data_IF_497558380317
#
_entry.id   IF_497558380317
#
_cell.length_a   1.000
_cell.length_b   1.000
_cell.length_c   1.000
_cell.angle_alpha   90.00
_cell.angle_beta   90.00
_cell.angle_gamma   90.00
#
_symmetry.space_group_name_H-M   'P 1'
#
loop_
_entity.id
_entity.type
_entity.pdbx_description
1 polymer ?
#
# COMPACT_ATOMS: atom_id res chain seq x y z
N UNK A 1 21.43 28.85 56.35
CA UNK A 1 23.11 29.25 56.35
C UNK A 1 23.48 27.77 56.73
N UNK A 2 24.34 27.67 55.28
CA UNK A 2 25.85 28.25 55.05
C UNK A 2 26.14 27.76 53.84
N UNK A 3 26.71 28.92 52.76
CA UNK A 3 27.51 29.21 52.42
C UNK A 3 28.08 28.91 51.43
N UNK A 4 28.08 28.96 49.81
CA UNK A 4 29.13 28.28 49.01
C UNK A 4 30.28 28.86 49.09
N UNK A 5 31.37 27.81 48.60
CA UNK A 5 32.78 28.13 48.23
C UNK A 5 32.76 28.20 46.70
N UNK A 6 33.35 29.60 45.87
CA UNK A 6 33.81 29.21 44.79
C UNK A 6 35.45 29.17 45.16
N UNK A 7 35.63 28.52 44.31
CA UNK A 7 37.38 28.45 43.80
C UNK A 7 38.25 28.16 42.22
N UNK A 8 38.44 29.43 42.01
CA UNK A 8 39.32 30.24 40.47
C UNK A 8 40.54 29.82 40.64
N UNK A 9 41.06 29.90 39.25
CA UNK A 9 41.98 30.14 39.18
C UNK A 9 43.04 29.15 38.64
N UNK A 10 44.11 29.09 38.00
CA UNK A 10 44.43 29.60 36.74
C UNK A 10 45.53 29.34 35.91
N UNK A 11 45.29 28.72 34.22
CA UNK A 11 45.94 29.51 33.45
C UNK A 11 47.73 28.80 33.73
N UNK A 12 47.94 28.61 31.92
CA UNK A 12 49.02 28.55 31.82
C UNK A 12 50.10 27.22 31.22
N UNK A 13 50.85 26.84 30.24
CA UNK A 13 51.54 27.13 28.87
C UNK A 13 51.68 26.26 28.15
N UNK A 14 51.82 26.96 26.68
CA UNK A 14 52.42 26.63 25.40
C UNK A 14 53.49 25.26 25.24
N UNK A 15 53.35 24.68 24.29
CA UNK A 15 54.33 24.14 23.38
C UNK A 15 53.71 23.37 22.06
N UNK A 16 54.72 23.55 21.04
CA UNK A 16 54.21 22.88 19.94
C UNK A 16 54.52 21.46 19.54
N UNK A 17 53.91 20.60 18.93
CA UNK A 17 54.25 19.69 17.60
C UNK A 17 53.51 19.59 16.43
N UNK A 18 53.61 20.53 15.24
CA UNK A 18 52.99 20.90 14.10
C UNK A 18 53.86 18.73 13.26
N UNK A 19 52.46 18.25 13.14
CA UNK A 19 52.72 16.67 12.79
C UNK A 19 51.60 16.83 11.33
N UNK A 20 52.17 16.97 9.83
CA UNK A 20 51.44 17.12 9.29
C UNK A 20 51.22 15.66 8.39
N UNK A 21 50.16 15.29 8.41
CA UNK A 21 49.22 13.89 8.58
C UNK A 21 48.67 14.27 6.85
N UNK A 22 49.93 13.43 6.10
CA UNK A 22 49.20 13.52 4.68
C UNK A 22 47.97 12.60 4.64
N UNK A 23 47.07 13.57 3.37
CA UNK A 23 46.09 13.25 3.11
C UNK A 23 45.92 12.31 2.16
N UNK A 24 45.50 10.66 2.34
CA UNK A 24 45.66 10.07 1.73
C UNK A 24 44.03 9.65 1.82
N UNK A 25 43.44 10.45 0.40
CA UNK A 25 42.06 10.36 -0.23
C UNK A 25 42.21 8.22 -1.14
N UNK A 26 41.59 7.85 0.01
CA UNK A 26 41.30 6.38 -0.47
C UNK A 26 40.34 6.47 -1.38
N UNK A 27 40.49 6.08 -2.79
CA UNK A 27 40.01 6.10 -4.14
C UNK A 27 38.78 5.01 -4.00
N UNK A 28 37.64 5.82 -4.27
CA UNK A 28 35.98 4.81 -4.50
C UNK A 28 35.88 3.31 -4.57
N UNK A 29 35.41 2.77 -3.65
CA UNK A 29 34.48 1.51 -4.00
C UNK A 29 33.43 1.64 -4.94
N UNK A 30 34.15 1.09 -6.20
CA UNK A 30 32.71 0.54 -7.28
C UNK A 30 32.01 0.16 -6.26
N UNK A 31 30.89 0.20 -6.77
CA UNK A 31 29.68 -0.62 -6.25
C UNK A 31 29.53 -1.59 -7.46
N UNK A 32 29.03 -3.14 -7.18
CA UNK A 32 28.93 -4.04 -8.35
C UNK A 32 27.77 -3.26 -9.11
N UNK A 33 27.19 -3.44 -10.01
CA UNK A 33 26.05 -2.51 -10.81
C UNK A 33 25.17 -4.39 -10.43
N UNK A 34 24.15 -3.90 -9.82
CA UNK A 34 23.02 -5.09 -9.73
C UNK A 34 22.19 -4.83 -10.92
N UNK A 35 22.95 -5.67 -12.29
CA UNK A 35 22.42 -5.71 -13.50
C UNK A 35 20.66 -6.89 -12.56
N UNK A 36 19.58 -6.37 -12.61
CA UNK A 36 18.46 -6.70 -12.65
C UNK A 36 18.17 -7.58 -13.86
N UNK A 37 18.51 -8.45 -14.05
CA UNK A 37 17.70 -9.48 -15.12
C UNK A 37 16.45 -9.05 -15.56
N UNK A 38 16.42 -8.22 -16.57
CA UNK A 38 14.47 -7.76 -16.83
C UNK A 38 14.38 -9.40 -17.55
N UNK A 39 13.13 -9.31 -16.98
CA UNK A 39 12.17 -10.82 -17.89
C UNK A 39 11.65 -9.72 -18.49
N UNK A 40 11.97 -11.02 -19.78
CA UNK A 40 11.99 -10.22 -21.05
C UNK A 40 9.85 -9.79 -21.02
N UNK A 41 9.64 -8.47 -21.66
CA UNK A 41 8.45 -8.10 -21.47
C UNK A 41 7.56 -8.82 -22.23
N UNK A 42 6.35 -9.69 -21.96
CA UNK A 42 5.43 -10.42 -22.82
C UNK A 42 5.09 -9.61 -24.01
N UNK A 43 4.91 -9.97 -25.11
CA UNK A 43 3.97 -8.61 -25.93
C UNK A 43 3.30 -7.93 -25.65
N UNK A 44 3.17 -6.68 -25.73
CA UNK A 44 2.32 -6.09 -25.08
C UNK A 44 0.98 -5.97 -25.36
N UNK A 45 0.70 -6.32 -26.57
CA UNK A 45 -0.42 -6.58 -27.56
C UNK A 45 -0.72 -7.80 -27.55
N UNK A 46 -0.52 -8.46 -26.88
CA UNK A 46 -1.48 -9.81 -26.94
C UNK A 46 -2.79 -9.81 -26.25
N UNK A 47 -3.97 -9.51 -27.03
CA UNK A 47 -5.24 -9.72 -26.37
C UNK A 47 -6.20 -11.11 -26.27
N UNK A 48 -6.41 -11.65 -25.04
CA UNK A 48 -6.99 -12.97 -24.75
C UNK A 48 -8.19 -13.25 -25.32
N UNK A 49 -8.37 -14.34 -25.78
CA UNK A 49 -10.19 -14.43 -26.28
C UNK A 49 -11.05 -14.30 -24.99
N UNK A 50 -12.08 -13.85 -25.42
CA UNK A 50 -12.55 -14.68 -24.35
C UNK A 50 -12.90 -16.05 -23.98
N UNK A 51 -12.76 -16.37 -22.54
CA UNK A 51 -12.96 -18.01 -21.98
C UNK A 51 -14.17 -18.50 -21.85
N UNK A 52 -14.64 -19.41 -21.42
CA UNK A 52 -16.15 -19.86 -21.57
C UNK A 52 -15.94 -19.41 -19.84
N UNK A 53 -15.67 -19.46 -18.91
CA UNK A 53 -15.80 -18.66 -17.80
C UNK A 53 -16.36 -17.66 -17.54
N UNK A 54 -15.57 -16.51 -18.82
CA UNK A 54 -15.44 -14.95 -18.78
C UNK A 54 -15.66 -14.72 -20.22
N UNK A 55 -16.80 -14.75 -21.28
CA UNK A 55 -17.12 -13.99 -21.93
C UNK A 55 -17.18 -12.65 -22.15
N UNK A 56 -18.22 -11.85 -21.15
CA UNK A 56 -18.29 -10.64 -21.01
C UNK A 56 -17.56 -9.65 -20.30
N UNK A 57 -17.48 -8.51 -19.91
CA UNK A 57 -16.71 -7.42 -19.81
C UNK A 57 -17.14 -7.38 -17.78
N UNK A 58 -18.54 -7.44 -18.18
CA UNK A 58 -19.03 -7.59 -17.09
C UNK A 58 -19.30 -8.46 -15.94
N UNK A 59 -18.76 -9.60 -16.37
CA UNK A 59 -19.03 -10.87 -16.20
C UNK A 59 -17.44 -10.93 -15.36
N UNK A 60 -16.22 -10.23 -16.04
CA UNK A 60 -14.79 -10.09 -15.76
C UNK A 60 -14.89 -9.54 -14.03
N UNK A 61 -15.35 -8.16 -14.22
CA UNK A 61 -15.37 -7.14 -13.45
C UNK A 61 -16.81 -7.43 -11.84
N UNK A 62 -17.66 -8.64 -12.23
CA UNK A 62 -17.77 -9.01 -11.32
C UNK A 62 -17.09 -10.31 -10.17
N UNK A 63 -16.37 -10.73 -11.02
CA UNK A 63 -15.85 -11.76 -10.43
C UNK A 63 -14.23 -11.20 -9.58
N UNK A 64 -13.95 -9.96 -10.03
CA UNK A 64 -12.66 -9.43 -9.49
C UNK A 64 -13.45 -8.96 -8.17
N UNK A 65 -14.95 -8.68 -7.83
CA UNK A 65 -15.12 -7.85 -7.13
C UNK A 65 -15.14 -6.17 -6.63
N UNK A 66 -14.48 -6.16 -5.15
CA UNK A 66 -14.05 -4.66 -4.69
C UNK A 66 -15.30 -3.78 -5.72
N UNK A 67 -16.33 -3.79 -6.10
CA UNK A 67 -17.48 -2.95 -6.40
C UNK A 67 -16.74 -2.32 -7.74
N UNK A 68 -15.97 -3.21 -8.94
CA UNK A 68 -16.01 -2.87 -9.72
C UNK A 68 -17.20 -2.88 -10.94
N UNK A 69 -18.06 -3.80 -11.17
CA UNK A 69 -19.42 -3.84 -11.44
C UNK A 69 -19.61 -2.25 -11.75
N UNK A 70 -19.86 -1.78 -11.19
CA UNK A 70 -20.03 -0.24 -11.35
C UNK A 70 -19.56 0.47 -12.64
N UNK A 71 -18.51 0.08 -13.06
CA UNK A 71 -17.82 0.52 -14.31
C UNK A 71 -17.85 0.04 -15.69
N UNK A 72 -18.65 -1.31 -15.51
CA UNK A 72 -18.92 -1.58 -16.72
C UNK A 72 -19.59 -0.91 -17.78
N UNK A 73 -20.12 0.36 -17.68
CA UNK A 73 -20.74 1.29 -18.50
C UNK A 73 -19.82 1.95 -19.32
N UNK A 74 -18.53 2.35 -18.77
CA UNK A 74 -17.54 2.33 -19.18
C UNK A 74 -16.75 2.30 -20.48
N UNK A 75 -16.84 1.14 -20.60
CA UNK A 75 -16.15 -0.02 -21.31
C UNK A 75 -17.34 -0.67 -22.53
N UNK A 76 -17.17 -0.17 -23.67
CA UNK A 76 -17.81 -0.63 -25.33
C UNK A 76 -17.79 -1.80 -25.92
N UNK A 77 -16.51 -2.57 -25.52
CA UNK A 77 -16.39 -4.09 -25.82
C UNK A 77 -15.45 -4.55 -25.24
N UNK A 78 -15.08 -5.87 -25.52
CA UNK A 78 -14.44 -6.77 -24.74
C UNK A 78 -12.61 -6.39 -25.12
N UNK A 79 -12.53 -5.88 -26.47
CA UNK A 79 -11.19 -5.46 -27.06
C UNK A 79 -10.41 -3.85 -26.04
N UNK A 80 -11.89 -3.52 -26.58
CA UNK A 80 -11.73 -2.25 -25.60
C UNK A 80 -10.86 -1.89 -23.98
N UNK A 81 -11.70 -2.91 -23.24
CA UNK A 81 -11.87 -3.40 -22.15
C UNK A 81 -10.09 -3.82 -22.09
N UNK A 82 -9.25 -4.81 -22.79
CA UNK A 82 -8.14 -5.48 -22.92
C UNK A 82 -6.85 -4.82 -23.36
N UNK A 83 -7.49 -3.91 -24.55
CA UNK A 83 -6.56 -2.60 -24.32
C UNK A 83 -6.22 -1.01 -23.92
N UNK A 84 -7.47 -0.81 -23.51
CA UNK A 84 -7.49 0.38 -22.65
C UNK A 84 -6.19 1.06 -21.45
N UNK A 85 -5.86 2.10 -21.71
CA UNK A 85 -4.85 2.85 -21.23
C UNK A 85 -4.98 3.22 -19.81
N UNK A 86 -4.59 3.85 -19.14
CA UNK A 86 -4.62 4.29 -17.38
C UNK A 86 -5.10 5.84 -17.93
N UNK A 87 -4.83 6.35 -18.61
CA UNK A 87 -5.11 7.50 -19.25
C UNK A 87 -6.56 7.82 -19.55
N UNK A 88 -7.19 6.94 -20.61
CA UNK A 88 -8.39 6.87 -20.90
C UNK A 88 -9.45 6.94 -19.87
N UNK A 89 -9.31 6.27 -18.65
CA UNK A 89 -10.02 5.30 -17.74
C UNK A 89 -9.89 6.62 -17.10
N UNK A 90 -9.33 7.08 -16.74
CA UNK A 90 -9.00 8.08 -15.86
C UNK A 90 -10.09 9.97 -16.94
N UNK A 91 -9.64 9.79 -17.95
CA UNK A 91 -11.05 10.65 -18.87
C UNK A 91 -12.06 9.95 -18.83
N UNK A 92 -12.63 8.81 -18.78
CA UNK A 92 -13.91 8.30 -18.56
C UNK A 92 -14.26 7.92 -17.46
N UNK A 93 -13.64 8.62 -16.01
CA UNK A 93 -14.01 9.36 -15.07
C UNK A 93 -13.84 7.91 -14.09
N UNK A 94 -13.00 7.05 -13.66
CA UNK A 94 -13.20 5.69 -12.91
C UNK A 94 -11.97 6.30 -12.30
N UNK A 95 -12.42 5.87 -11.20
CA UNK A 95 -11.55 6.21 -9.74
C UNK A 95 -9.85 5.66 -9.71
N UNK A 96 -8.84 6.26 -9.11
CA UNK A 96 -7.89 5.66 -9.08
C UNK A 96 -7.60 4.54 -8.63
N UNK A 97 -8.50 4.09 -7.63
CA UNK A 97 -8.17 3.01 -6.37
C UNK A 97 -8.83 1.25 -7.31
N UNK A 98 -10.46 1.56 -7.92
CA UNK A 98 -10.57 0.67 -9.23
C UNK A 98 -9.82 0.73 -10.16
N UNK A 99 -9.50 1.68 -10.67
CA UNK A 99 -8.69 1.73 -11.86
C UNK A 99 -7.33 0.75 -12.48
N UNK A 100 -6.29 1.31 -10.91
CA UNK A 100 -5.11 0.30 -10.96
C UNK A 100 -5.83 -1.11 -10.26
N UNK A 101 -6.74 -1.49 -10.07
CA UNK A 101 -6.65 -2.88 -9.56
C UNK A 101 -7.80 -3.49 -11.00
N UNK A 102 -8.39 -3.25 -11.90
CA UNK A 102 -8.93 -3.39 -12.88
C UNK A 102 -7.37 -3.81 -13.73
N UNK A 103 -6.89 -2.70 -14.15
CA UNK A 103 -5.22 -3.42 -14.48
C UNK A 103 -4.53 -3.96 -14.36
N UNK A 104 -4.53 -3.94 -12.86
CA UNK A 104 -3.64 -5.23 -12.40
C UNK A 104 -4.35 -6.54 -12.70
N UNK A 105 -5.37 -6.69 -12.07
CA UNK A 105 -6.03 -8.19 -12.71
C UNK A 105 -6.02 -8.40 -14.02
N UNK A 106 -6.05 -7.27 -15.21
CA UNK A 106 -6.47 -7.80 -16.62
C UNK A 106 -5.03 -8.32 -17.24
N UNK A 107 -3.62 -7.86 -16.32
CA UNK A 107 -2.48 -8.70 -16.55
C UNK A 107 -2.22 -9.69 -15.93
N UNK A 108 -2.91 -10.08 -14.71
CA UNK A 108 -2.88 -11.33 -14.16
C UNK A 108 -3.17 -12.13 -14.88
N UNK A 109 -4.63 -12.22 -15.42
CA UNK A 109 -5.64 -12.27 -16.50
C UNK A 109 -4.66 -13.35 -17.43
N UNK A 110 -4.35 -12.06 -18.14
CA UNK A 110 -3.00 -12.02 -19.68
C UNK A 110 -1.86 -13.14 -19.21
N UNK A 111 -2.01 -13.37 -17.75
CA UNK A 111 -1.16 -14.56 -17.36
C UNK A 111 -1.47 -15.95 -17.21
N UNK A 112 -2.78 -16.36 -17.37
CA UNK A 112 -3.65 -17.23 -17.31
C UNK A 112 -3.71 -17.20 -15.27
N UNK A 113 -3.60 -16.40 -14.78
CA UNK A 113 -3.91 -16.15 -13.00
C UNK A 113 -5.66 -16.75 -13.23
N UNK A 114 -6.12 -17.72 -12.38
CA UNK A 114 -7.38 -17.57 -12.02
C UNK A 114 -8.05 -16.03 -11.49
N UNK A 115 -9.44 -15.43 -11.93
CA UNK A 115 -10.19 -14.20 -11.61
C UNK A 115 -10.63 -14.74 -9.98
N UNK A 116 -10.11 -14.25 -8.96
CA UNK A 116 -10.64 -13.84 -7.56
C UNK A 116 -10.62 -12.58 -6.69
N UNK A 117 -11.71 -12.36 -6.12
CA UNK A 117 -11.36 -11.09 -5.09
C UNK A 117 -10.58 -11.52 -4.41
N UNK A 118 -9.86 -10.53 -4.17
CA UNK A 118 -8.62 -10.19 -3.11
C UNK A 118 -9.54 -9.49 -2.50
N UNK A 119 -10.33 -9.78 -0.88
CA UNK A 119 -10.59 -8.82 -0.50
C UNK A 119 -9.69 -7.72 0.13
N UNK A 120 -10.11 -6.63 0.75
CA UNK A 120 -9.56 -5.71 1.35
C UNK A 120 -9.24 -5.82 2.90
N UNK A 121 -8.88 -5.42 3.61
CA UNK A 121 -8.14 -5.61 5.15
C UNK A 121 -9.39 -5.01 5.92
N UNK A 122 -9.95 -5.75 6.38
CA UNK A 122 -10.91 -4.91 7.82
C UNK A 122 -10.23 -5.22 8.98
N UNK A 123 -10.07 -3.69 9.54
CA UNK A 123 -10.04 -3.22 11.04
C UNK A 123 -10.93 -4.42 11.99
N UNK A 124 -10.73 -5.45 12.92
CA UNK A 124 -10.80 -6.00 13.59
C UNK A 124 -11.39 -5.05 15.14
N UNK A 125 -12.49 -4.78 15.70
CA UNK A 125 -12.44 -4.08 16.98
C UNK A 125 -11.65 -2.50 16.61
N UNK A 126 -11.66 -1.85 15.84
CA UNK A 126 -11.51 -0.69 15.49
C UNK A 126 -9.39 -0.48 15.22
N UNK A 127 -9.12 -1.69 15.22
CA UNK A 127 -7.32 -2.04 15.26
C UNK A 127 -6.69 -2.06 16.96
N UNK A 128 -5.67 -2.28 16.95
CA UNK A 128 -4.86 -2.82 17.88
C UNK A 128 -5.79 -1.80 19.02
N UNK A 129 -5.01 -0.07 19.00
CA UNK A 129 -4.61 0.29 19.42
C UNK A 129 -5.92 1.09 20.40
N UNK A 130 -7.03 0.64 19.68
CA UNK A 130 -8.76 1.08 20.15
C UNK A 130 -9.61 -0.15 20.64
N UNK A 131 -8.60 -1.45 20.62
CA UNK A 131 -9.60 -2.77 20.55
C UNK A 131 -10.66 -2.89 22.03
N UNK A 132 -9.13 -2.52 22.90
CA UNK A 132 -10.04 -2.57 24.61
C UNK A 132 -11.18 -1.44 24.42
N UNK A 133 -11.00 -0.16 24.54
CA UNK A 133 -11.68 0.98 24.24
C UNK A 133 -13.26 0.21 23.67
N UNK A 134 -13.35 0.02 22.61
CA UNK A 134 -14.58 -0.21 21.29
C UNK A 134 -15.47 -1.56 22.38
N UNK A 135 -13.99 -2.82 22.68
CA UNK A 135 -14.68 -3.69 23.31
C UNK A 135 -15.35 -3.54 24.38
N UNK A 136 -14.95 -2.43 25.42
CA UNK A 136 -15.55 -2.48 26.39
C UNK A 136 -17.11 -1.44 26.40
N UNK A 137 -16.98 -0.41 25.37
CA UNK A 137 -17.99 -0.13 25.14
C UNK A 137 -19.07 -0.67 24.24
N UNK A 138 -18.90 -1.24 23.64
CA UNK A 138 -19.84 -2.41 22.95
C UNK A 138 -20.75 -3.62 24.14
N UNK A 139 -19.91 -3.99 24.54
CA UNK A 139 -20.45 -4.50 25.75
C UNK A 139 -20.86 -4.15 26.82
N UNK A 140 -20.29 -3.13 27.40
CA UNK A 140 -21.75 -2.04 28.35
C UNK A 140 -22.35 -1.87 27.62
N UNK A 141 -22.70 -1.32 26.38
CA UNK A 141 -24.33 -1.26 25.98
C UNK A 141 -25.00 -2.60 25.63
N UNK A 142 -24.77 -3.59 25.04
CA UNK A 142 -25.06 -4.56 25.46
C UNK A 142 -25.86 -5.41 26.92
N UNK A 143 -24.93 -5.14 28.16
CA UNK A 143 -25.52 -4.79 28.90
C UNK A 143 -26.56 -3.90 29.84
N UNK A 144 -26.54 -2.90 29.44
CA UNK A 144 -27.57 -1.77 29.52
C UNK A 144 -28.70 -2.40 28.84
N UNK A 145 -29.01 -2.31 27.65
CA UNK A 145 -30.22 -2.74 27.02
C UNK A 145 -30.52 -4.09 27.16
N UNK A 146 -29.83 -5.30 28.02
CA UNK A 146 -30.41 -6.50 28.50
C UNK A 146 -31.18 -6.26 30.01
N UNK A 147 -30.43 -5.18 30.77
CA UNK A 147 -31.31 -4.85 31.96
C UNK A 147 -32.55 -3.97 31.96
N UNK A 148 -32.62 -3.36 30.28
CA UNK A 148 -33.76 -2.27 30.27
C UNK A 148 -34.78 -3.20 29.65
N UNK A 149 -34.33 -4.18 28.79
CA UNK A 149 -35.44 -5.27 28.39
C UNK A 149 -35.81 -6.00 29.90
N UNK A 150 -35.30 -6.94 30.39
CA UNK A 150 -35.32 -7.04 31.80
C UNK A 150 -36.22 -6.34 32.53
N UNK A 151 -35.96 -5.16 32.82
CA UNK A 151 -36.80 -4.02 33.38
C UNK A 151 -38.37 -4.23 33.18
N UNK A 152 -38.54 -4.29 31.42
CA UNK A 152 -40.18 -4.22 30.60
C UNK A 152 -40.51 -5.61 30.97
N UNK A 153 -40.26 -6.49 31.01
CA UNK A 153 -40.96 -7.71 31.52
C UNK A 153 -41.56 -8.01 32.29
#
# INVERSE_FOLDING_TARGET
>A
MLSRTLFRTNLTHLTASRAIFPTAVRSLSTTPAFQTKFIDPLPKDFVPSPTEQVPDVQTFLTKIGRNCSEYADKFESWEHFMSVTTHELKEKGVDSRPRRYILAWREKFKRGEELTEIKRGKKRWGGERKRDEVRAKHFGRLKAEARESAARK
#
